data_IF_068769717412
#
_entry.id   IF_068769717412
#
_cell.length_a   1.000
_cell.length_b   1.000
_cell.length_c   1.000
_cell.angle_alpha   90.00
_cell.angle_beta   90.00
_cell.angle_gamma   90.00
#
_symmetry.space_group_name_H-M   'P 1'
#
loop_
_entity.id
_entity.type
_entity.pdbx_description
1 polymer ?
#
# COMPACT_ATOMS: atom_id res chain seq x y z
N UNK A 1 -2.03 0.32 23.83
CA UNK A 1 -1.99 0.71 22.53
C UNK A 1 -0.93 1.81 22.92
N UNK A 2 -0.28 2.20 21.40
CA UNK A 2 0.87 3.73 21.33
C UNK A 2 -0.65 4.77 21.61
N UNK A 3 -0.29 5.63 22.31
CA UNK A 3 -1.12 6.89 21.96
C UNK A 3 -0.18 7.72 21.02
N UNK A 4 -0.59 8.36 19.59
CA UNK A 4 0.28 9.30 19.06
C UNK A 4 -0.52 10.16 19.28
N UNK A 5 0.32 11.68 19.02
CA UNK A 5 -0.22 12.70 19.49
C UNK A 5 0.04 13.25 17.35
N UNK A 6 -1.48 13.52 17.35
CA UNK A 6 -1.42 13.50 15.82
C UNK A 6 -1.49 15.22 15.48
N UNK A 7 -1.47 15.89 16.33
CA UNK A 7 -0.65 17.05 15.67
C UNK A 7 0.66 17.33 16.06
N UNK A 8 1.17 16.66 16.72
CA UNK A 8 2.88 16.70 16.14
C UNK A 8 3.35 16.16 15.39
N UNK A 9 2.38 14.96 14.92
CA UNK A 9 2.67 13.98 13.45
C UNK A 9 2.59 14.67 12.10
N UNK A 10 1.41 15.23 12.56
CA UNK A 10 0.98 16.78 11.07
C UNK A 10 2.10 17.45 10.55
N UNK A 11 2.55 17.67 12.58
CA UNK A 11 3.39 19.15 12.22
C UNK A 11 4.82 18.41 11.44
N UNK A 12 5.30 17.27 11.76
CA UNK A 12 6.34 16.83 11.42
C UNK A 12 5.98 16.85 10.00
N UNK A 13 5.10 16.08 9.33
CA UNK A 13 4.67 15.42 8.09
C UNK A 13 4.79 16.96 7.10
N UNK A 14 4.78 17.98 7.94
CA UNK A 14 3.80 18.84 6.74
C UNK A 14 5.63 20.01 6.77
N UNK A 15 6.74 19.12 7.00
CA UNK A 15 8.33 20.05 7.05
C UNK A 15 8.94 19.23 5.66
N UNK A 16 8.05 18.32 5.44
CA UNK A 16 8.69 17.75 3.96
C UNK A 16 8.07 17.60 2.73
N UNK A 17 9.02 18.21 2.01
CA UNK A 17 8.77 18.31 0.77
C UNK A 17 7.93 17.05 0.05
N UNK A 18 6.77 16.56 -0.59
CA UNK A 18 6.67 15.44 -1.09
C UNK A 18 6.79 15.32 -1.97
N UNK A 19 7.34 16.10 -3.05
CA UNK A 19 8.02 15.56 -4.65
C UNK A 19 9.51 15.61 -4.44
N UNK A 20 10.46 15.65 -3.60
CA UNK A 20 11.74 15.79 -3.24
C UNK A 20 11.93 14.50 -2.60
N UNK A 21 11.01 13.62 -1.81
CA UNK A 21 10.69 12.83 -0.83
C UNK A 21 10.48 11.56 -2.14
N UNK A 22 9.95 12.03 -2.77
CA UNK A 22 9.62 10.73 -3.98
C UNK A 22 10.94 10.99 -5.04
N UNK A 23 11.31 11.81 -5.50
CA UNK A 23 12.48 12.43 -6.81
C UNK A 23 13.82 11.49 -5.85
N UNK A 24 13.93 11.48 -4.09
CA UNK A 24 15.01 11.09 -3.85
C UNK A 24 15.04 8.90 -3.84
N UNK A 25 13.46 8.56 -3.98
CA UNK A 25 13.08 7.12 -4.17
C UNK A 25 13.66 6.68 -5.45
N UNK A 26 13.05 7.97 -6.60
CA UNK A 26 13.18 7.36 -7.79
C UNK A 26 14.70 7.38 -7.84
N UNK A 27 15.84 8.11 -7.61
CA UNK A 27 17.26 8.30 -7.79
C UNK A 27 17.53 6.97 -6.90
N UNK A 28 16.90 6.69 -5.71
CA UNK A 28 17.47 5.18 -5.33
C UNK A 28 17.07 3.80 -6.41
N UNK A 29 16.28 3.80 -6.72
CA UNK A 29 15.92 3.16 -7.97
C UNK A 29 17.21 3.11 -9.06
N UNK A 30 17.06 4.20 -9.73
CA UNK A 30 18.04 4.61 -11.02
C UNK A 30 19.87 4.25 -10.20
N UNK A 31 19.97 4.14 -9.64
CA UNK A 31 21.29 4.07 -8.48
C UNK A 31 21.54 2.38 -8.90
N UNK A 32 19.98 1.55 -8.32
CA UNK A 32 20.60 0.32 -8.34
C UNK A 32 20.24 -0.06 -9.98
N UNK A 33 19.46 0.59 -11.01
CA UNK A 33 19.23 -0.18 -12.22
C UNK A 33 20.52 0.48 -12.80
N UNK A 34 21.26 0.81 -12.06
CA UNK A 34 23.45 1.39 -12.80
C UNK A 34 24.03 0.35 -12.65
N UNK A 35 23.67 -0.32 -11.41
CA UNK A 35 24.57 -1.31 -11.17
C UNK A 35 24.12 -2.75 -12.17
N UNK A 36 23.20 -2.74 -12.28
CA UNK A 36 22.51 -3.45 -13.08
C UNK A 36 22.23 -3.64 -14.61
N UNK A 37 22.98 -2.83 -14.70
CA UNK A 37 23.32 -2.22 -16.54
C UNK A 37 21.48 -1.90 -17.08
N UNK A 38 20.96 -1.12 -16.54
CA UNK A 38 19.04 -1.43 -16.95
C UNK A 38 19.18 0.04 -17.66
N UNK A 39 18.19 0.12 -18.93
CA UNK A 39 18.49 1.30 -19.70
C UNK A 39 16.93 1.54 -19.17
N UNK A 40 16.28 1.13 -18.70
CA UNK A 40 14.80 1.54 -18.28
C UNK A 40 14.07 0.63 -17.45
N UNK A 41 13.16 0.89 -16.67
CA UNK A 41 12.02 0.05 -15.55
C UNK A 41 10.70 0.57 -15.89
N UNK A 42 10.01 0.02 -16.53
CA UNK A 42 8.82 -0.13 -16.73
C UNK A 42 7.28 -0.80 -15.70
N UNK A 43 7.26 0.23 -14.70
CA UNK A 43 6.68 -0.79 -13.94
C UNK A 43 4.85 -0.35 -13.80
N UNK A 44 4.60 -1.35 -13.39
CA UNK A 44 2.66 -1.29 -14.23
C UNK A 44 1.85 -1.90 -12.31
N UNK A 45 2.93 -2.40 -11.72
CA UNK A 45 2.43 -3.09 -10.10
C UNK A 45 2.06 -1.42 -9.33
N UNK A 46 0.57 -1.92 -8.75
CA UNK A 46 -0.09 -0.35 -8.19
C UNK A 46 0.96 -0.10 -6.99
N UNK A 47 1.49 -0.83 -5.83
CA UNK A 47 2.80 -0.20 -4.84
C UNK A 47 3.75 0.39 -5.59
N UNK A 48 4.16 -0.19 -6.76
CA UNK A 48 5.92 0.39 -7.35
C UNK A 48 5.38 1.57 -8.19
N UNK A 49 4.30 1.71 -8.61
CA UNK A 49 3.76 2.90 -9.92
C UNK A 49 3.48 3.82 -7.95
N UNK A 50 2.98 3.66 -7.82
CA UNK A 50 2.42 4.60 -6.07
C UNK A 50 4.42 4.70 -5.48
N UNK A 51 4.68 4.25 -4.90
CA UNK A 51 5.90 4.51 -4.51
C UNK A 51 7.19 5.35 -5.26
N UNK A 52 7.07 5.23 -6.75
CA UNK A 52 8.16 5.98 -7.46
C UNK A 52 7.20 7.53 -8.00
N UNK A 53 5.37 7.21 -7.87
CA UNK A 53 4.80 8.61 -8.78
C UNK A 53 4.38 9.79 -7.67
N UNK A 54 3.83 8.91 -6.71
CA UNK A 54 3.29 8.96 -5.09
C UNK A 54 1.50 8.98 -5.82
N UNK A 55 1.52 8.61 -6.99
CA UNK A 55 -0.09 8.81 -7.75
C UNK A 55 -1.01 7.58 -6.88
N UNK A 56 -2.12 7.80 -7.08
CA UNK A 56 -2.97 6.87 -6.62
C UNK A 56 -4.03 6.68 -7.22
N UNK A 57 -4.55 5.89 -8.16
CA UNK A 57 -6.36 6.79 -8.86
C UNK A 57 -7.09 5.68 -8.15
N UNK A 58 -6.85 5.13 -6.84
CA UNK A 58 -7.56 4.30 -5.98
C UNK A 58 -8.45 3.42 -6.84
N UNK A 59 -8.92 3.54 -8.11
CA UNK A 59 -9.77 2.92 -9.03
C UNK A 59 -8.63 2.66 -10.61
N UNK A 60 -7.97 0.66 -10.35
CA UNK A 60 -7.29 0.64 -11.09
C UNK A 60 -8.44 0.33 -12.38
N UNK A 61 -9.24 0.83 -13.09
CA UNK A 61 -10.18 0.32 -14.31
C UNK A 61 -9.04 0.71 -15.70
N UNK A 62 -7.80 1.45 -15.23
CA UNK A 62 -7.12 1.58 -16.43
C UNK A 62 -5.52 1.41 -16.04
N UNK A 63 -4.75 1.16 -16.68
CA UNK A 63 -3.02 1.06 -16.26
C UNK A 63 -2.58 2.08 -15.60
N UNK A 64 -2.04 2.26 -14.57
CA UNK A 64 -0.73 3.51 -14.12
C UNK A 64 0.41 3.06 -14.52
N UNK A 65 1.40 3.76 -14.99
CA UNK A 65 2.60 3.37 -15.98
C UNK A 65 3.64 4.11 -15.30
N UNK A 66 4.65 3.52 -14.33
CA UNK A 66 5.72 4.65 -14.36
C UNK A 66 7.13 4.49 -15.04
N UNK A 67 7.27 4.64 -15.92
CA UNK A 67 8.93 4.59 -16.36
C UNK A 67 10.02 5.38 -16.57
N UNK A 68 10.49 4.46 -15.66
CA UNK A 68 12.06 5.44 -15.31
C UNK A 68 13.12 5.11 -16.11
N UNK A 69 13.75 5.97 -16.79
CA UNK A 69 14.99 5.63 -17.36
C UNK A 69 16.49 5.49 -16.21
N UNK A 70 17.04 5.28 -16.67
CA UNK A 70 18.49 5.27 -15.89
C UNK A 70 18.50 6.03 -15.19
N UNK A 71 18.60 7.52 -16.47
CA UNK A 71 19.57 8.76 -16.52
C UNK A 71 18.33 9.78 -16.66
N UNK A 72 18.00 10.72 -16.42
CA UNK A 72 17.02 11.84 -16.27
C UNK A 72 15.78 11.45 -15.53
N UNK A 73 14.39 12.26 -16.24
CA UNK A 73 13.40 12.48 -15.42
C UNK A 73 12.42 11.01 -15.37
N UNK A 74 11.81 10.78 -14.48
CA UNK A 74 10.37 9.35 -14.68
C UNK A 74 9.84 9.77 -15.25
N UNK A 75 8.76 8.91 -16.15
CA UNK A 75 7.53 9.57 -16.61
C UNK A 75 6.09 8.59 -15.86
N UNK A 76 4.97 9.42 -15.22
CA UNK A 76 3.99 9.14 -14.92
C UNK A 76 2.85 8.81 -16.28
N UNK A 77 2.70 7.44 -16.36
CA UNK A 77 1.66 7.64 -17.90
C UNK A 77 0.26 6.88 -17.29
N UNK A 78 -0.48 7.74 -17.54
CA UNK A 78 -1.92 7.52 -17.48
C UNK A 78 -2.87 7.52 -18.10
N UNK A 79 -4.03 7.11 -17.84
CA UNK A 79 -5.48 7.16 -19.31
C UNK A 79 -6.02 8.53 -19.05
N UNK A 80 -6.14 9.15 -20.05
CA UNK A 80 -6.64 10.62 -19.90
C UNK A 80 -8.20 11.39 -18.81
N UNK A 81 -8.76 9.84 -18.27
CA UNK A 81 -9.76 10.07 -17.48
C UNK A 81 -8.90 10.81 -15.85
N UNK A 82 -7.99 10.54 -15.40
CA UNK A 82 -6.91 10.73 -14.76
C UNK A 82 -6.48 12.16 -14.76
N UNK A 83 -6.64 12.54 -16.11
CA UNK A 83 -5.65 14.14 -16.14
C UNK A 83 -5.39 15.14 -14.96
N UNK A 84 -6.32 15.65 -14.65
CA UNK A 84 -6.54 16.55 -13.12
C UNK A 84 -5.85 15.63 -11.88
N UNK A 85 -6.53 14.38 -12.02
CA UNK A 85 -6.13 14.02 -10.51
C UNK A 85 -4.50 13.55 -10.69
N UNK A 86 -4.09 13.36 -11.67
CA UNK A 86 -2.73 13.08 -11.57
C UNK A 86 -1.66 14.46 -11.87
N UNK A 87 -2.44 15.59 -11.87
CA UNK A 87 -1.55 16.95 -11.81
C UNK A 87 -1.71 17.28 -10.86
N UNK A 88 -2.50 17.14 -9.92
CA UNK A 88 -2.84 17.67 -8.70
C UNK A 88 -2.01 16.55 -7.30
N UNK A 89 -2.26 15.70 -7.80
CA UNK A 89 -1.53 14.41 -6.68
C UNK A 89 -0.07 13.95 -7.07
N UNK A 90 0.25 13.60 -8.47
CA UNK A 90 1.44 13.21 -8.78
C UNK A 90 2.98 13.98 -8.15
N UNK A 91 3.59 13.48 -7.79
CA UNK A 91 5.11 13.65 -7.54
C UNK A 91 5.94 14.03 -8.44
N UNK A 92 5.98 13.22 -10.05
CA UNK A 92 6.66 13.32 -10.91
C UNK A 92 5.95 14.25 -11.97
N UNK A 93 7.40 15.34 -12.27
CA UNK A 93 6.78 15.94 -13.36
C UNK A 93 6.07 16.02 -14.71
N UNK A 94 6.83 14.88 -15.35
CA UNK A 94 6.48 14.57 -16.88
C UNK A 94 5.69 13.12 -16.50
N UNK A 95 3.94 14.26 -17.00
CA UNK A 95 3.12 13.21 -16.85
C UNK A 95 2.25 13.19 -18.52
N UNK A 96 2.25 12.13 -18.71
CA UNK A 96 1.43 11.62 -19.98
C UNK A 96 0.22 11.10 -19.98
N UNK A 97 -0.62 11.27 -20.97
CA UNK A 97 -2.32 10.69 -21.36
C UNK A 97 -1.89 9.51 -22.07
N UNK A 98 -2.93 8.47 -22.62
CA UNK A 98 -3.36 7.86 -23.32
C UNK A 98 -4.90 7.35 -23.07
N UNK A 99 -5.57 7.14 -23.93
CA UNK A 99 -7.03 6.82 -24.15
C UNK A 99 -7.54 8.08 -23.84
N UNK A 100 -8.78 8.37 -25.03
CA UNK A 100 -9.45 9.39 -25.41
C UNK A 100 -10.32 9.71 -24.07
N UNK A 101 -10.87 11.02 -23.58
CA UNK A 101 -11.53 11.26 -22.48
C UNK A 101 -11.74 12.65 -22.73
N UNK A 102 -13.43 13.36 -22.79
CA UNK A 102 -13.33 14.15 -22.49
C UNK A 102 -12.63 15.41 -23.47
N UNK A 103 -12.15 16.34 -23.52
CA UNK A 103 -11.50 17.08 -23.92
C UNK A 103 -9.76 17.08 -23.92
N UNK A 104 -9.44 16.14 -23.06
CA UNK A 104 -8.00 15.80 -22.94
C UNK A 104 -7.12 15.43 -24.12
N UNK A 105 -6.02 15.52 -24.71
CA UNK A 105 -5.47 15.09 -25.65
C UNK A 105 -4.44 14.20 -25.62
N UNK A 106 -4.62 13.05 -25.75
CA UNK A 106 -3.97 11.62 -25.31
C UNK A 106 -2.56 11.64 -26.42
N UNK A 107 -1.58 11.24 -25.98
CA UNK A 107 -0.68 11.17 -26.99
C UNK A 107 -0.83 9.43 -28.18
N UNK A 108 -1.67 9.03 -27.26
CA UNK A 108 -1.68 7.98 -28.00
C UNK A 108 -3.26 6.64 -27.52
N UNK A 109 -3.72 6.02 -28.19
CA UNK A 109 -5.34 5.57 -28.23
C UNK A 109 -5.15 4.15 -26.51
N UNK A 110 -4.21 3.71 -26.43
CA UNK A 110 -3.60 2.77 -25.78
C UNK A 110 -2.19 2.88 -24.91
N UNK A 111 -2.66 2.36 -24.03
CA UNK A 111 -1.15 2.48 -23.04
C UNK A 111 0.14 1.44 -23.59
N UNK A 112 0.32 0.80 -24.46
CA UNK A 112 1.40 0.31 -25.23
C UNK A 112 1.78 0.85 -26.14
N UNK A 113 1.22 1.62 -27.01
CA UNK A 113 1.22 2.89 -27.96
C UNK A 113 2.25 3.86 -27.04
N UNK A 114 1.32 4.42 -25.96
CA UNK A 114 1.97 5.56 -25.67
C UNK A 114 3.22 4.93 -24.85
N UNK A 115 3.82 4.01 -24.78
CA UNK A 115 5.17 3.74 -23.47
C UNK A 115 5.96 3.23 -25.24
N UNK A 116 5.03 2.83 -25.97
CA UNK A 116 6.10 2.95 -27.43
C UNK A 116 6.96 4.23 -27.61
N UNK A 117 6.37 5.06 -27.50
CA UNK A 117 6.25 6.61 -28.22
C UNK A 117 7.08 7.04 -27.01
N UNK A 118 7.09 6.64 -25.80
CA UNK A 118 7.72 7.61 -24.48
C UNK A 118 9.13 6.82 -24.75
N UNK A 119 9.17 5.40 -25.15
CA UNK A 119 10.39 4.95 -25.42
C UNK A 119 11.39 5.50 -26.30
N UNK A 120 10.40 5.69 -27.96
CA UNK A 120 11.25 5.93 -28.32
C UNK A 120 12.01 7.76 -28.48
N UNK A 121 11.37 8.72 -27.70
CA UNK A 121 11.03 10.00 -27.33
C UNK A 121 12.75 10.37 -26.37
N UNK A 122 12.77 8.93 -25.70
CA UNK A 122 13.66 9.18 -24.27
C UNK A 122 14.98 7.78 -24.91
N UNK A 123 14.85 7.55 -25.95
CA UNK A 123 15.67 6.75 -27.08
C UNK A 123 16.36 5.62 -25.75
N UNK A 124 15.34 5.09 -25.35
CA UNK A 124 15.49 3.85 -24.52
C UNK A 124 15.00 2.33 -25.11
N UNK A 125 14.72 2.10 -26.22
CA UNK A 125 14.43 1.36 -27.01
C UNK A 125 15.85 0.17 -27.64
N UNK A 126 15.28 -1.04 -27.57
CA UNK A 126 16.64 -1.69 -27.76
C UNK A 126 17.45 -2.40 -26.75
N UNK A 127 17.74 -1.53 -25.32
CA UNK A 127 18.41 -1.61 -24.22
C UNK A 127 17.68 -2.89 -23.14
N UNK A 128 18.33 -3.02 -21.70
CA UNK A 128 17.86 -3.68 -21.22
C UNK A 128 16.88 -3.45 -20.25
N UNK A 129 15.83 -3.85 -20.36
CA UNK A 129 14.26 -3.21 -20.13
C UNK A 129 13.99 -4.20 -18.63
N UNK A 130 13.85 -3.22 -17.54
CA UNK A 130 13.20 -4.00 -16.28
C UNK A 130 11.50 -4.21 -16.45
N UNK A 131 11.35 -5.14 -15.66
CA UNK A 131 9.75 -5.56 -15.72
C UNK A 131 9.71 -6.08 -14.34
N UNK A 132 8.27 -6.08 -14.07
CA UNK A 132 7.78 -7.11 -12.62
C UNK A 132 7.24 -8.20 -13.19
N UNK A 133 8.07 -9.26 -13.00
CA UNK A 133 7.18 -11.08 -13.33
C UNK A 133 6.37 -11.09 -12.47
N UNK A 134 6.26 -10.75 -11.04
CA UNK A 134 5.08 -11.16 -10.20
C UNK A 134 3.77 -10.28 -10.56
N UNK A 135 3.54 -9.40 -11.74
CA UNK A 135 2.68 -8.59 -12.02
C UNK A 135 1.98 -8.95 -13.36
N UNK A 136 2.77 -8.94 -14.49
CA UNK A 136 2.06 -8.44 -15.47
C UNK A 136 1.75 -10.10 -15.81
N UNK A 137 0.91 -10.22 -16.58
CA UNK A 137 0.21 -11.43 -17.57
C UNK A 137 1.26 -11.86 -18.39
N UNK A 138 1.36 -13.06 -18.91
CA UNK A 138 1.96 -13.65 -20.38
C UNK A 138 1.79 -12.62 -21.67
N UNK A 139 0.90 -12.44 -21.73
CA UNK A 139 0.74 -11.38 -23.14
C UNK A 139 0.70 -9.74 -22.95
N UNK A 140 0.59 -9.09 -21.70
CA UNK A 140 1.35 -7.91 -21.36
C UNK A 140 2.89 -7.96 -21.35
N UNK A 141 3.51 -8.93 -20.89
CA UNK A 141 4.78 -9.30 -21.34
C UNK A 141 5.22 -9.34 -22.45
N UNK A 142 4.84 -10.20 -23.08
CA UNK A 142 5.45 -10.79 -24.64
C UNK A 142 4.70 -9.36 -25.58
N UNK A 143 3.29 -8.22 -25.14
CA UNK A 143 3.28 -7.15 -25.62
C UNK A 143 4.85 -6.08 -25.29
N UNK A 144 4.65 -6.23 -24.30
CA UNK A 144 5.60 -4.99 -23.34
C UNK A 144 7.22 -5.33 -24.68
N UNK A 145 7.78 -6.64 -24.30
CA UNK A 145 8.78 -7.27 -25.02
C UNK A 145 8.57 -6.38 -26.33
N UNK A 146 7.96 -6.74 -27.10
CA UNK A 146 7.74 -6.37 -28.63
C UNK A 146 7.89 -4.91 -28.75
N UNK A 147 6.87 -4.04 -27.94
CA UNK A 147 7.06 -2.61 -28.56
C UNK A 147 8.57 -1.87 -27.64
N UNK A 148 9.28 -2.59 -26.44
CA UNK A 148 10.13 -1.94 -26.18
C UNK A 148 11.65 -2.32 -27.25
N UNK A 149 11.11 -2.84 -27.94
CA UNK A 149 12.45 -3.92 -28.98
C UNK A 149 14.00 -4.22 -27.94
N UNK A 150 13.05 -4.86 -26.79
CA UNK A 150 14.37 -4.58 -25.84
C UNK A 150 15.55 -6.18 -25.84
N UNK A 151 16.49 -5.51 -26.28
CA UNK A 151 17.83 -6.77 -25.94
C UNK A 151 17.64 -7.70 -25.48
N UNK A 152 17.22 -7.43 -23.95
CA UNK A 152 16.77 -8.54 -22.91
C UNK A 152 15.69 -7.46 -21.58
N UNK A 153 14.58 -8.68 -21.42
CA UNK A 153 14.14 -8.60 -20.47
C UNK A 153 14.54 -9.32 -19.09
N UNK A 154 14.08 -8.04 -18.24
CA UNK A 154 14.44 -7.86 -17.06
C UNK A 154 13.69 -8.26 -15.70
N UNK A 155 13.56 -8.94 -15.04
CA UNK A 155 12.81 -9.15 -13.93
C UNK A 155 13.56 -8.70 -12.83
N UNK A 156 12.75 -7.24 -12.43
CA UNK A 156 13.22 -6.32 -11.09
C UNK A 156 12.16 -6.39 -10.02
N UNK A 157 11.39 -6.99 -9.76
CA UNK A 157 10.94 -7.74 -8.94
C UNK A 157 11.09 -7.06 -7.39
N UNK A 158 12.38 -7.92 -7.20
CA UNK A 158 13.09 -8.27 -6.10
C UNK A 158 13.89 -6.40 -6.11
N UNK A 159 14.43 -5.92 -6.92
CA UNK A 159 15.09 -4.47 -6.46
C UNK A 159 13.75 -3.38 -6.14
N UNK A 160 12.39 -3.30 -6.63
CA UNK A 160 12.00 -2.60 -6.57
C UNK A 160 11.17 -2.85 -5.27
N UNK A 161 11.05 -4.15 -4.85
CA UNK A 161 10.83 -4.85 -3.73
C UNK A 161 11.91 -4.42 -2.76
N UNK A 162 12.95 -4.93 -2.62
CA UNK A 162 13.94 -3.84 -1.37
C UNK A 162 14.02 -2.60 -1.18
N UNK A 163 13.74 -1.35 -2.91
CA UNK A 163 13.76 -0.18 -2.86
C UNK A 163 12.94 0.48 -1.64
N UNK A 164 11.74 -0.39 -1.30
CA UNK A 164 10.56 0.09 -0.75
C UNK A 164 10.75 -0.37 0.95
N UNK A 165 11.64 -1.39 1.33
CA UNK A 165 11.85 -2.55 2.62
C UNK A 165 12.30 -1.24 3.85
N UNK A 166 13.46 -0.22 3.23
CA UNK A 166 13.98 0.61 4.57
C UNK A 166 12.70 2.07 4.32
N UNK A 167 11.87 2.09 5.00
CA UNK A 167 11.03 3.37 4.87
C UNK A 167 11.93 4.70 5.37
N UNK A 168 11.51 5.53 4.42
CA UNK A 168 11.97 7.11 4.89
C UNK A 168 10.63 7.31 6.32
N UNK A 169 11.46 8.71 6.66
CA UNK A 169 11.17 9.56 8.02
C UNK A 169 9.50 9.87 7.78
N UNK A 170 9.33 10.63 5.95
CA UNK A 170 8.10 10.62 5.89
C UNK A 170 6.83 9.72 5.75
N UNK A 171 7.60 8.22 5.13
CA UNK A 171 6.68 7.01 5.22
C UNK A 171 6.48 6.50 6.42
N UNK A 172 7.34 6.66 7.30
CA UNK A 172 7.29 6.68 9.03
C UNK A 172 5.90 7.31 9.40
N UNK A 173 5.94 8.34 9.17
CA UNK A 173 5.00 9.17 9.61
C UNK A 173 3.62 9.07 8.91
N UNK A 174 3.55 8.77 7.68
CA UNK A 174 2.17 8.02 7.59
C UNK A 174 1.76 7.10 7.86
N UNK A 175 2.26 5.86 8.55
CA UNK A 175 2.42 4.67 9.13
C UNK A 175 1.91 5.04 10.50
N UNK A 176 2.40 5.57 11.08
CA UNK A 176 2.42 6.37 12.34
C UNK A 176 0.38 6.79 12.42
N UNK A 177 -0.28 7.55 11.45
CA UNK A 177 -1.41 8.51 11.46
C UNK A 177 -1.93 6.87 10.96
N UNK A 178 -1.81 6.05 10.13
CA UNK A 178 -2.61 4.80 9.72
C UNK A 178 -2.93 4.17 11.37
N UNK A 179 -1.60 4.16 11.71
CA UNK A 179 -1.83 3.40 13.31
C UNK A 179 -2.85 4.03 14.39
N UNK A 180 -2.85 5.23 14.51
CA UNK A 180 -3.42 6.09 14.88
C UNK A 180 -4.96 6.08 14.83
N UNK A 181 -5.55 5.56 13.57
CA UNK A 181 -6.64 5.49 13.03
C UNK A 181 -6.86 3.74 13.52
N UNK A 182 -6.14 3.02 13.04
CA UNK A 182 -6.54 1.34 13.92
C UNK A 182 -6.49 1.90 15.25
N UNK A 183 -5.58 2.22 15.61
CA UNK A 183 -6.30 2.11 17.37
C UNK A 183 -7.65 2.67 17.23
N UNK A 184 -7.99 3.51 17.09
CA UNK A 184 -9.15 4.33 17.10
C UNK A 184 -9.90 2.79 17.16
N UNK A 185 -10.33 2.59 15.76
CA UNK A 185 -11.29 1.28 15.72
C UNK A 185 -10.63 0.40 16.21
N UNK A 186 -9.73 -0.21 17.08
CA UNK A 186 -9.53 -1.11 17.97
C UNK A 186 -10.33 -1.06 19.20
N UNK A 187 -9.99 0.43 19.41
CA UNK A 187 -11.16 0.63 20.86
C UNK A 187 -12.21 0.40 20.84
N UNK A 188 -13.04 0.77 19.73
CA UNK A 188 -14.39 0.83 19.15
C UNK A 188 -15.04 -0.59 19.39
N UNK A 189 -13.96 -1.59 18.20
CA UNK A 189 -14.14 -2.73 18.26
C UNK A 189 -14.23 -4.09 19.79
N UNK A 190 -13.68 -3.67 20.52
CA UNK A 190 -13.16 -4.07 21.96
C UNK A 190 -14.75 -3.43 22.19
N UNK A 191 -15.25 -2.36 22.49
CA UNK A 191 -16.13 -2.09 23.19
C UNK A 191 -17.80 -2.53 22.86
N UNK A 192 -17.35 -2.89 21.87
CA UNK A 192 -18.47 -3.40 20.91
C UNK A 192 -18.74 -5.00 21.22
N UNK A 193 -17.70 -5.67 21.38
CA UNK A 193 -17.22 -6.69 21.13
C UNK A 193 -18.24 -7.76 21.36
N UNK A 194 -18.89 -7.27 22.15
CA UNK A 194 -20.66 -8.91 23.26
C UNK A 194 -21.62 -8.10 22.45
N UNK A 195 -21.91 -7.73 21.24
CA UNK A 195 -22.78 -7.30 20.53
C UNK A 195 -22.92 -8.08 19.79
N UNK A 196 -22.28 -8.53 18.17
CA UNK A 196 -21.98 -9.33 17.39
C UNK A 196 -20.68 -8.94 16.70
N UNK A 197 -20.14 -9.99 15.55
CA UNK A 197 -18.89 -9.86 15.03
C UNK A 197 -19.02 -8.94 14.19
N UNK A 198 -20.04 -8.56 13.32
CA UNK A 198 -20.70 -7.72 12.40
C UNK A 198 -20.92 -5.84 13.09
N UNK A 199 -21.57 -5.73 14.79
CA UNK A 199 -21.62 -4.92 14.96
C UNK A 199 -20.09 -4.34 15.97
N UNK A 200 -19.44 -5.07 16.04
CA UNK A 200 -17.96 -5.17 16.45
C UNK A 200 -17.21 -4.26 15.36
N UNK A 201 -17.10 -4.87 14.16
CA UNK A 201 -17.10 -4.09 12.94
C UNK A 201 -17.23 -3.02 12.41
N UNK A 202 -18.23 -2.88 12.68
CA UNK A 202 -19.51 -1.77 11.85
C UNK A 202 -18.86 -0.53 13.09
N UNK A 203 -18.75 -0.49 14.04
CA UNK A 203 -18.11 0.52 15.35
C UNK A 203 -16.82 0.83 15.43
N UNK A 204 -16.13 -0.04 14.84
CA UNK A 204 -14.87 0.40 14.63
C UNK A 204 -14.59 1.03 13.22
N UNK A 205 -15.27 0.94 12.07
CA UNK A 205 -14.97 1.39 11.03
C UNK A 205 -15.33 2.97 11.15
N UNK A 206 -16.86 2.96 11.45
CA UNK A 206 -17.33 4.17 11.78
C UNK A 206 -16.37 5.30 13.46
N UNK A 207 -15.81 4.56 14.18
CA UNK A 207 -14.75 5.46 14.68
C UNK A 207 -13.73 5.93 13.80
N UNK A 208 -13.23 5.24 12.71
CA UNK A 208 -11.60 5.64 12.03
C UNK A 208 -12.23 6.26 11.16
N UNK A 209 -13.57 6.55 10.48
CA UNK A 209 -13.84 7.29 9.25
C UNK A 209 -14.34 8.61 10.48
N UNK A 210 -15.03 8.61 11.10
CA UNK A 210 -15.05 9.60 12.19
C UNK A 210 -13.74 10.46 12.18
N UNK A 211 -12.50 9.67 12.95
CA UNK A 211 -11.40 10.00 13.35
C UNK A 211 -10.40 11.03 11.69
N UNK A 212 -10.45 9.94 11.46
CA UNK A 212 -10.05 10.62 9.59
C UNK A 212 -10.86 11.63 9.76
N UNK A 213 -11.93 12.11 9.70
CA UNK A 213 -12.63 13.62 9.24
C UNK A 213 -12.39 14.71 10.05
N UNK A 214 -12.06 14.01 11.61
CA UNK A 214 -11.98 15.32 12.09
C UNK A 214 -10.49 15.65 12.04
N UNK A 215 -9.50 14.76 12.27
CA UNK A 215 -8.12 14.76 12.75
C UNK A 215 -7.20 15.05 11.51
N UNK A 216 -7.52 13.94 10.21
CA UNK A 216 -6.52 13.88 9.31
C UNK A 216 -7.65 13.65 7.65
N UNK A 217 -8.58 14.99 7.77
CA UNK A 217 -9.04 15.07 6.55
C UNK A 217 -8.25 15.55 5.62
N UNK A 218 -7.16 16.26 5.68
CA UNK A 218 -6.14 16.61 4.71
C UNK A 218 -5.27 15.42 3.85
N UNK A 219 -5.35 14.53 4.67
CA UNK A 219 -4.54 13.04 4.34
C UNK A 219 -5.67 12.05 3.69
N UNK A 220 -5.02 11.49 2.22
CA UNK A 220 -6.08 10.37 1.22
C UNK A 220 -6.15 9.10 2.46
N UNK A 221 -7.26 8.65 2.82
CA UNK A 221 -7.39 7.41 3.41
C UNK A 221 -7.88 6.78 1.80
N UNK A 222 -6.63 5.49 1.50
CA UNK A 222 -6.73 5.04 0.00
C UNK A 222 -5.84 3.84 0.52
N UNK A 223 -6.14 2.92 0.48
CA UNK A 223 -5.63 1.41 -0.56
C UNK A 223 -5.46 1.42 -2.13
N UNK A 224 -4.60 0.31 -2.50
CA UNK A 224 -4.39 0.05 -3.77
C UNK A 224 -5.72 -0.72 -4.13
N UNK A 225 -6.37 -0.38 -4.82
CA UNK A 225 -8.15 -0.70 -5.43
C UNK A 225 -7.28 -1.75 -6.86
N UNK A 226 -8.22 -3.06 -6.80
CA UNK A 226 -7.78 -3.52 -8.42
C UNK A 226 -8.86 -3.39 -9.59
N UNK A 227 -9.55 -3.37 -9.17
CA UNK A 227 -10.54 -2.87 -10.40
C UNK A 227 -12.23 -1.75 -9.81
N UNK A 228 -13.05 -1.80 -10.84
CA UNK A 228 -14.66 -0.81 -10.33
C UNK A 228 -15.04 -1.85 -9.70
N UNK A 229 -15.18 -1.05 -8.32
CA UNK A 229 -16.01 -1.81 -7.26
C UNK A 229 -15.27 -2.40 -6.36
N UNK A 230 -13.59 -2.54 -6.71
CA UNK A 230 -13.22 -3.05 -5.99
C UNK A 230 -12.18 -1.98 -5.12
N UNK A 231 -12.92 -0.99 -4.45
CA UNK A 231 -11.96 -0.05 -3.44
C UNK A 231 -12.08 -1.33 -2.57
N UNK A 232 -10.44 -1.11 -2.31
CA UNK A 232 -10.02 -2.00 -1.25
C UNK A 232 -10.06 -0.89 0.33
N UNK A 233 -10.82 -1.53 1.05
CA UNK A 233 -11.24 -0.90 1.85
C UNK A 233 -9.92 -0.10 2.82
N UNK A 234 -9.88 0.88 3.11
CA UNK A 234 -8.39 1.50 3.35
C UNK A 234 -9.08 2.04 5.53
N UNK A 235 -10.10 1.74 4.93
CA UNK A 235 -10.38 2.00 7.24
C UNK A 235 -11.36 0.59 6.99
N UNK A 236 -10.73 -0.57 7.81
CA UNK A 236 -11.54 -1.77 7.71
C UNK A 236 -11.65 -2.55 8.81
N UNK A 237 -12.29 -3.19 9.57
CA UNK A 237 -12.10 -4.15 10.48
C UNK A 237 -12.87 -5.40 10.54
N UNK A 238 -12.03 -6.54 10.55
CA UNK A 238 -13.18 -7.77 10.52
C UNK A 238 -13.14 -8.36 12.40
N UNK A 239 -13.91 -9.16 12.60
CA UNK A 239 -14.05 -9.45 13.87
C UNK A 239 -14.55 -11.02 14.27
N UNK A 240 -13.66 -11.73 14.61
CA UNK A 240 -14.26 -13.32 14.48
C UNK A 240 -13.77 -13.78 15.94
N UNK A 241 -15.05 -14.84 16.46
CA UNK A 241 -15.19 -14.96 17.53
C UNK A 241 -15.39 -16.43 17.76
N UNK A 242 -14.90 -17.08 19.16
CA UNK A 242 -14.97 -18.71 19.12
C UNK A 242 -14.32 -19.60 18.54
N UNK A 243 -15.39 -20.38 17.73
CA UNK A 243 -15.13 -21.81 17.02
C UNK A 243 -14.30 -20.88 15.44
N UNK A 244 -14.96 -19.91 15.50
CA UNK A 244 -14.20 -19.31 14.06
C UNK A 244 -12.88 -18.06 13.78
N UNK A 245 -12.36 -18.48 15.75
CA UNK A 245 -11.00 -17.45 15.56
C UNK A 245 -10.20 -18.68 14.78
N UNK A 246 -9.95 -20.07 14.44
CA UNK A 246 -9.19 -20.41 13.79
C UNK A 246 -9.12 -20.42 12.36
N UNK A 247 -10.12 -19.48 11.73
CA UNK A 247 -9.76 -19.55 10.38
C UNK A 247 -8.92 -18.24 9.71
N UNK A 248 -8.73 -17.67 10.77
CA UNK A 248 -7.69 -16.25 10.83
C UNK A 248 -8.12 -15.27 9.98
N UNK A 249 -8.11 -15.39 8.99
CA UNK A 249 -9.35 -14.16 8.32
C UNK A 249 -11.19 -14.53 7.59
N UNK A 250 -11.65 -13.74 8.27
CA UNK A 250 -13.12 -14.43 7.72
C UNK A 250 -13.91 -12.71 8.04
N UNK A 251 -15.22 -12.85 7.32
CA UNK A 251 -15.90 -11.83 7.01
C UNK A 251 -17.09 -11.70 8.19
N UNK A 252 -16.61 -11.00 9.02
CA UNK A 252 -17.89 -10.96 10.53
C UNK A 252 -19.19 -11.34 10.12
N UNK A 253 -20.03 -11.98 10.90
CA UNK A 253 -21.01 -12.43 10.99
C UNK A 253 -21.66 -11.67 12.47
N UNK A 254 -22.90 -12.17 12.03
CA UNK A 254 -24.07 -12.25 13.20
C UNK A 254 -23.91 -13.01 14.79
N UNK A 255 -22.99 -13.25 14.82
CA UNK A 255 -22.72 -14.45 15.70
C UNK A 255 -22.27 -13.62 16.79
N UNK A 256 -22.75 -13.92 17.96
CA UNK A 256 -22.78 -13.03 19.37
C UNK A 256 -21.48 -13.95 20.35
N UNK A 257 -20.45 -13.18 20.58
CA UNK A 257 -19.54 -14.01 21.28
C UNK A 257 -20.07 -14.72 22.64
N UNK A 258 -19.89 -15.59 23.54
CA UNK A 258 -20.00 -16.01 24.32
C UNK A 258 -19.29 -16.08 25.40
N UNK A 259 -20.09 -16.52 26.72
CA UNK A 259 -19.12 -16.53 27.74
C UNK A 259 -17.80 -17.53 27.59
N UNK A 260 -16.27 -17.54 27.99
CA UNK A 260 -15.66 -18.61 27.55
C UNK A 260 -14.39 -18.31 26.59
N UNK A 261 -15.42 -17.64 25.60
CA UNK A 261 -15.01 -17.65 24.31
C UNK A 261 -13.67 -16.24 24.34
N UNK A 262 -13.15 -16.70 22.98
CA UNK A 262 -11.92 -15.50 22.47
C UNK A 262 -12.57 -14.93 21.51
N UNK A 263 -12.53 -13.76 20.97
CA UNK A 263 -12.67 -12.89 19.90
C UNK A 263 -11.02 -12.05 19.57
N UNK A 264 -10.98 -12.25 17.99
CA UNK A 264 -10.05 -11.43 17.39
C UNK A 264 -10.59 -10.56 16.60
N UNK A 265 -10.80 -9.20 17.06
CA UNK A 265 -10.85 -8.19 16.05
C UNK A 265 -9.72 -7.86 15.83
N UNK A 266 -9.76 -6.88 14.08
CA UNK A 266 -8.66 -6.66 13.51
C UNK A 266 -8.74 -5.78 12.31
N UNK A 267 -8.29 -4.70 12.62
CA UNK A 267 -8.38 -3.32 12.08
C UNK A 267 -7.10 -2.90 11.12
N UNK A 268 -7.45 -2.41 9.97
CA UNK A 268 -7.08 -2.00 9.15
C UNK A 268 -6.96 -0.87 8.54
N UNK A 269 -5.91 -0.04 8.78
CA UNK A 269 -6.03 1.56 7.93
C UNK A 269 -4.63 1.82 7.25
N UNK A 270 -5.18 2.73 5.90
CA UNK A 270 -4.27 3.24 5.04
C UNK A 270 -4.16 4.86 4.76
N UNK A 271 -2.97 5.40 4.74
CA UNK A 271 -3.10 6.77 5.01
C UNK A 271 -2.01 7.24 4.34
N UNK A 272 -2.37 7.46 2.82
CA UNK A 272 -1.33 8.57 1.35
C UNK A 272 -0.94 7.15 1.08
N UNK A 273 -1.84 5.47 0.98
CA UNK A 273 -1.28 4.21 0.76
C UNK A 273 -0.23 3.58 1.60
N UNK A 274 -0.19 3.77 2.61
CA UNK A 274 0.77 3.35 3.80
C UNK A 274 0.23 2.66 4.55
N UNK A 275 0.21 1.02 4.91
CA UNK A 275 -0.80 0.45 5.50
C UNK A 275 -0.07 -0.34 7.30
N UNK A 276 -1.47 -0.05 7.98
CA UNK A 276 -1.06 -0.47 9.23
C UNK A 276 -2.31 -1.79 9.53
N UNK A 277 -2.17 -2.40 10.61
CA UNK A 277 -2.80 -3.88 11.06
C UNK A 277 -2.88 -3.69 12.73
N UNK A 278 -3.58 -3.57 12.81
CA UNK A 278 -3.74 -3.80 14.55
C UNK A 278 -4.76 -4.90 15.24
N UNK A 279 -4.33 -5.80 15.68
CA UNK A 279 -5.06 -6.87 16.25
C UNK A 279 -4.77 -7.14 17.70
N UNK A 280 -5.84 -7.45 18.05
CA UNK A 280 -5.98 -8.13 19.64
C UNK A 280 -6.93 -9.22 20.21
N UNK A 281 -6.50 -9.94 20.62
CA UNK A 281 -7.11 -11.60 21.57
C UNK A 281 -7.81 -10.86 22.26
N UNK A 282 -9.43 -10.71 22.39
CA UNK A 282 -10.32 -10.03 23.46
C UNK A 282 -10.79 -11.83 24.32
N UNK A 283 -10.55 -11.87 25.57
CA UNK A 283 -11.32 -12.61 26.03
C UNK A 283 -12.79 -12.14 26.60
N UNK A 284 -13.78 -13.26 26.67
CA UNK A 284 -14.83 -12.90 26.72
C UNK A 284 -15.38 -13.73 28.34
N UNK A 285 -14.96 -12.89 29.46
CA UNK A 285 -15.14 -13.64 30.81
C UNK A 285 -14.74 -14.55 31.14
N UNK A 286 -14.44 -15.72 31.80
CA UNK A 286 -13.59 -16.58 32.64
C UNK A 286 -13.78 -17.31 31.57
N UNK A 287 -12.18 -17.62 31.25
CA UNK A 287 -11.64 -18.42 30.18
C UNK A 287 -10.76 -19.91 30.71
N UNK A 288 -10.95 -20.92 29.85
CA UNK A 288 -10.53 -21.93 30.03
C UNK A 288 -8.90 -21.80 30.51
N UNK A 289 -8.58 -22.27 31.22
CA UNK A 289 -6.80 -22.26 32.04
C UNK A 289 -5.88 -22.82 31.15
N UNK A 290 -6.50 -24.14 29.97
CA UNK A 290 -4.85 -24.30 29.07
C UNK A 290 -4.77 -22.88 28.13
N UNK A 291 -6.28 -22.39 27.79
CA UNK A 291 -6.15 -21.53 26.93
C UNK A 291 -5.76 -20.10 27.32
N UNK A 292 -5.64 -19.59 28.11
CA UNK A 292 -5.09 -18.97 29.18
C UNK A 292 -3.33 -18.94 29.62
N UNK A 293 -3.22 -20.32 29.30
CA UNK A 293 -1.57 -20.60 29.52
C UNK A 293 -1.14 -20.65 28.24
N UNK A 294 -1.61 -20.85 27.18
CA UNK A 294 -1.52 -20.85 25.26
C UNK A 294 -1.19 -19.27 25.22
N UNK A 295 -2.16 -18.55 25.63
CA UNK A 295 -1.85 -16.73 25.76
C UNK A 295 -0.78 -16.47 26.05
N UNK A 296 -0.18 -16.38 27.45
CA UNK A 296 0.47 -16.35 28.19
C UNK A 296 1.61 -16.98 27.76
N UNK A 297 1.97 -18.20 27.15
CA UNK A 297 2.98 -18.63 26.41
C UNK A 297 3.52 -17.86 25.18
N UNK A 298 2.58 -17.35 24.20
CA UNK A 298 2.36 -16.74 23.07
C UNK A 298 3.00 -15.22 23.30
N UNK A 299 2.96 -14.63 24.49
CA UNK A 299 3.16 -13.00 24.53
C UNK A 299 4.87 -13.04 24.90
N UNK A 300 4.81 -14.24 25.44
CA UNK A 300 6.32 -14.58 26.03
C UNK A 300 7.08 -14.74 25.27
N UNK A 301 6.54 -15.40 24.08
CA UNK A 301 7.35 -15.84 22.70
C UNK A 301 7.11 -14.41 21.93
N UNK A 302 6.17 -13.72 21.53
CA UNK A 302 6.47 -12.43 21.31
C UNK A 302 7.08 -11.17 22.15
N UNK A 303 7.41 -10.93 23.67
CA UNK A 303 8.06 -10.37 23.95
C UNK A 303 9.79 -10.55 23.87
N UNK A 304 10.19 -12.24 23.93
CA UNK A 304 11.42 -12.47 23.31
C UNK A 304 11.43 -11.92 21.41
N UNK A 305 11.15 -12.25 20.79
CA UNK A 305 10.78 -12.09 19.31
C UNK A 305 11.45 -10.74 19.46
N UNK A 306 10.49 -9.63 19.88
CA UNK A 306 11.13 -8.04 20.27
C UNK A 306 12.19 -8.12 20.55
N UNK A 307 12.30 -8.58 21.25
CA UNK A 307 13.75 -7.96 22.29
C UNK A 307 15.27 -9.01 20.98
N UNK A 308 14.65 -9.60 20.47
CA UNK A 308 15.97 -9.62 19.06
C UNK A 308 15.71 -9.42 17.85
N UNK A 309 15.31 -8.38 17.75
CA UNK A 309 14.56 -7.44 16.30
C UNK A 309 15.92 -6.53 17.07
N UNK A 310 16.61 -6.77 16.18
CA UNK A 310 17.98 -5.54 16.45
C UNK A 310 18.63 -5.69 15.15
N UNK A 311 19.56 -4.80 14.36
CA UNK A 311 20.27 -4.47 13.11
C UNK A 311 21.12 -5.97 13.00
N UNK A 312 21.14 -5.93 12.22
CA UNK A 312 22.23 -7.21 11.64
C UNK A 312 21.60 -8.60 12.23
N UNK A 313 20.18 -9.01 13.19
CA UNK A 313 19.44 -10.41 12.84
C UNK A 313 18.93 -10.92 11.43
N UNK A 314 19.19 -11.50 11.47
CA UNK A 314 18.10 -12.22 10.43
C UNK A 314 17.07 -12.78 10.67
N UNK A 315 16.01 -12.82 9.73
CA UNK A 315 14.45 -13.00 10.08
C UNK A 315 14.66 -14.58 10.33
N UNK A 316 15.46 -15.67 10.01
CA UNK A 316 15.53 -17.09 10.61
C UNK A 316 16.26 -17.09 11.85
N UNK A 317 16.91 -16.48 12.51
CA UNK A 317 17.18 -16.43 13.89
C UNK A 317 16.64 -16.05 15.18
#
# INVERSE_FOLDING_TARGET
MKNWNIEELKAQAKTYDKKEVYAGKVKKVQDEMKKNDLTAIISFKPQNTFALSGFNPILYSHPVVVIVPAEGEAVLLVHSLRANHSKDQACLRDIRLFGAWGTQKPMADNAYDAISMILDEKKLKGGKIGYEGDFLSMTQFNKLKEISEAAEMVNVQDLLLNSRMIKTEYEILMLKMASYLANIGMVAAIDNIRKSEIEASIAAEIAMRQAWSRDLGEYEVASFGNTEGGIVNALWCYSCSGTRVPYGCECPSNRVPKEGEVCLPVCWAAIDGYHTENERTVMIGDIDERHLEAYKAMNEGRKRAFAMMKEGVTAGE
#
